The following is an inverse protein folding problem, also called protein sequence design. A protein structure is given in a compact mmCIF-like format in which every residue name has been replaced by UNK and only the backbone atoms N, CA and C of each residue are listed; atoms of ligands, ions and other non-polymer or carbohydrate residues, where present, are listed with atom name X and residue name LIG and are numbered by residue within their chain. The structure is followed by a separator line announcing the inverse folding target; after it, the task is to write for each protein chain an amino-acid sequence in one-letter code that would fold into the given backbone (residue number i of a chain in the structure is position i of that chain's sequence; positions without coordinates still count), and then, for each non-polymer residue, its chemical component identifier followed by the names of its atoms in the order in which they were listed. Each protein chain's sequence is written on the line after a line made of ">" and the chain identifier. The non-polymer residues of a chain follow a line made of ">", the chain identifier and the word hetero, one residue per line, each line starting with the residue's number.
data_IF_741315820659
#
_entry.id   IF_741315820659
#
_cell.length_a   1.000
_cell.length_b   1.000
_cell.length_c   1.000
_cell.angle_alpha   90.00
_cell.angle_beta   90.00
_cell.angle_gamma   90.00
#
_symmetry.space_group_name_H-M   'P 1'
#
loop_
_entity.id
_entity.type
_entity.pdbx_description
1 polymer ?
#
# COMPACT_ATOMS: atom_id res chain seq x y z
N UNK A 1 -3.61 0.58 6.99
CA UNK A 1 -3.67 1.83 7.38
C UNK A 1 -5.23 2.39 7.17
N UNK A 2 -5.47 2.98 8.53
CA UNK A 2 -6.77 3.48 8.97
C UNK A 2 -7.29 4.05 7.82
N UNK A 3 -6.63 5.01 7.02
CA UNK A 3 -7.55 5.87 5.64
C UNK A 3 -7.87 4.87 4.51
N UNK A 4 -7.76 3.92 4.78
CA UNK A 4 -7.59 2.80 3.07
C UNK A 4 -8.57 2.21 3.69
N UNK A 5 -9.58 2.63 5.00
CA UNK A 5 -10.34 1.42 4.87
C UNK A 5 -11.59 2.98 5.61
N UNK A 6 -11.23 3.76 5.21
CA UNK A 6 -12.16 5.12 5.79
C UNK A 6 -12.99 5.58 4.54
N UNK A 7 -14.24 6.58 4.93
CA UNK A 7 -14.55 7.07 4.11
C UNK A 7 -14.36 7.65 2.35
N UNK A 8 -13.17 7.96 3.01
CA UNK A 8 -12.21 9.03 1.99
C UNK A 8 -12.01 8.48 0.80
N UNK A 9 -11.83 7.05 0.86
CA UNK A 9 -11.39 6.21 -0.45
C UNK A 9 -12.50 5.72 -1.16
N UNK A 10 -13.77 5.78 -0.49
CA UNK A 10 -15.21 5.33 -1.06
C UNK A 10 -15.15 6.30 -2.36
N UNK A 11 -16.73 5.86 -3.46
CA UNK A 11 -16.72 6.37 -4.65
C UNK A 11 -17.94 7.64 -4.06
N UNK A 12 -18.50 7.36 -3.13
CA UNK A 12 -19.00 8.37 -2.52
C UNK A 12 -18.37 9.64 -2.26
N UNK A 13 -17.61 10.12 -1.36
CA UNK A 13 -16.96 10.83 -0.76
C UNK A 13 -16.42 11.63 -2.07
N UNK A 14 -15.20 11.00 -3.37
CA UNK A 14 -14.93 11.44 -4.31
C UNK A 14 -16.44 12.08 -5.20
N UNK A 15 -17.25 11.24 -5.52
CA UNK A 15 -17.92 12.15 -6.03
C UNK A 15 -19.12 13.20 -5.57
N UNK A 16 -19.33 13.57 -4.32
CA UNK A 16 -19.60 14.70 -3.29
C UNK A 16 -19.04 15.61 -3.64
N UNK A 17 -17.49 15.60 -3.48
CA UNK A 17 -16.27 16.86 -3.84
C UNK A 17 -16.73 17.39 -5.49
N UNK A 18 -17.44 16.33 -6.03
CA UNK A 18 -17.59 16.76 -8.05
C UNK A 18 -18.78 17.20 -7.89
N UNK A 19 -19.48 16.79 -7.57
CA UNK A 19 -21.21 17.64 -7.07
C UNK A 19 -21.42 18.90 -6.52
N UNK A 20 -20.90 18.88 -5.58
CA UNK A 20 -21.44 20.70 -5.10
C UNK A 20 -21.14 21.56 -5.79
N UNK A 21 -20.06 21.83 -6.86
CA UNK A 21 -20.00 23.08 -7.75
C UNK A 21 -21.33 23.31 -8.28
N UNK A 22 -22.00 23.81 -7.83
CA UNK A 22 -23.00 24.74 -8.52
C UNK A 22 -22.19 25.88 -9.33
N UNK A 23 -22.79 25.93 -10.65
CA UNK A 23 -22.36 27.21 -11.19
C UNK A 23 -21.48 28.59 -11.12
N UNK A 24 -21.50 28.59 -9.84
CA UNK A 24 -20.67 29.84 -9.84
C UNK A 24 -19.09 29.75 -9.33
N UNK A 25 -18.36 30.05 -10.08
CA UNK A 25 -16.71 30.10 -9.29
C UNK A 25 -16.32 29.27 -8.52
N UNK A 26 -16.12 27.85 -8.70
CA UNK A 26 -15.01 27.06 -8.19
C UNK A 26 -14.09 27.58 -8.65
N UNK A 27 -13.01 28.73 -7.48
CA UNK A 27 -12.02 28.92 -7.87
C UNK A 27 -10.88 27.77 -7.66
N UNK A 28 -9.54 28.24 -8.69
CA UNK A 28 -8.29 27.09 -8.52
C UNK A 28 -7.83 26.18 -7.05
N UNK A 29 -8.07 27.44 -6.20
CA UNK A 29 -7.81 27.62 -5.08
C UNK A 29 -8.50 26.47 -3.95
N UNK A 30 -9.94 26.22 -4.55
CA UNK A 30 -10.72 25.32 -3.64
C UNK A 30 -10.74 23.60 -3.53
N UNK A 31 -10.40 23.92 -2.15
CA UNK A 31 -10.07 22.12 -1.96
C UNK A 31 -11.11 21.17 -2.61
N UNK A 32 -12.10 21.43 -2.94
CA UNK A 32 -12.90 20.15 -3.75
C UNK A 32 -12.73 20.10 -5.13
N UNK A 33 -11.82 21.16 -6.13
CA UNK A 33 -10.75 21.13 -7.28
C UNK A 33 -9.62 20.03 -7.25
N UNK A 34 -9.34 19.97 -6.06
CA UNK A 34 -7.73 19.00 -6.47
C UNK A 34 -8.37 18.22 -5.56
N UNK A 35 -9.10 17.99 -4.01
CA UNK A 35 -9.70 16.90 -3.35
C UNK A 35 -9.55 15.81 -4.00
N UNK A 36 -10.99 15.98 -4.86
CA UNK A 36 -11.15 14.61 -5.97
C UNK A 36 -10.08 13.64 -6.59
N UNK A 37 -8.73 14.42 -7.17
CA UNK A 37 -7.71 13.97 -7.62
C UNK A 37 -6.91 13.17 -6.24
N UNK A 38 -6.90 14.03 -5.78
CA UNK A 38 -6.13 13.18 -3.94
C UNK A 38 -6.38 12.11 -4.01
N UNK A 39 -7.96 12.07 -3.15
CA UNK A 39 -8.41 10.84 -3.02
C UNK A 39 -8.41 9.85 -3.95
N UNK A 40 -9.04 10.40 -5.12
CA UNK A 40 -8.49 9.07 -6.51
C UNK A 40 -6.88 8.22 -6.07
N UNK A 41 -5.77 9.47 -6.13
CA UNK A 41 -4.80 8.97 -6.09
C UNK A 41 -4.40 7.88 -4.71
N UNK A 42 -5.20 8.54 -3.51
CA UNK A 42 -5.23 7.82 -2.20
C UNK A 42 -5.68 6.48 -2.35
N UNK A 43 -7.17 6.26 -3.30
CA UNK A 43 -7.42 4.81 -3.47
C UNK A 43 -6.43 4.01 -4.63
N UNK A 44 -5.62 4.62 -4.99
CA UNK A 44 -4.56 3.95 -6.03
C UNK A 44 -3.36 3.58 -5.12
N UNK A 45 -3.06 4.25 -3.59
CA UNK A 45 -1.84 4.06 -2.98
C UNK A 45 -2.40 3.15 -2.18
N UNK A 46 -3.82 3.09 -1.80
CA UNK A 46 -4.14 1.92 -0.66
C UNK A 46 -4.41 0.71 -1.52
N UNK A 47 -4.86 0.35 -2.92
CA UNK A 47 -5.17 -0.73 -3.54
C UNK A 47 -3.57 -1.40 -3.92
N UNK A 48 -2.54 -0.20 -4.19
CA UNK A 48 -1.25 -0.84 -4.54
C UNK A 48 -0.54 -1.19 -3.24
N UNK A 49 -0.73 -0.98 -1.94
CA UNK A 49 -0.08 -1.10 -1.30
C UNK A 49 -0.49 -2.54 -0.43
N UNK A 50 -1.90 -3.07 -0.70
CA UNK A 50 -2.65 -3.94 -0.30
C UNK A 50 -1.82 -5.05 -0.70
N UNK A 51 -2.09 -4.82 -2.43
CA UNK A 51 -1.30 -5.87 -3.01
C UNK A 51 0.13 -5.85 -2.67
N UNK A 52 1.01 -5.14 -2.53
CA UNK A 52 2.46 -5.09 -2.57
C UNK A 52 2.21 -6.16 -1.44
N UNK A 53 1.87 -6.10 -0.06
CA UNK A 53 1.87 -6.80 1.22
C UNK A 53 1.23 -8.25 0.68
N UNK A 54 0.37 -8.28 -0.05
CA UNK A 54 -0.02 -9.35 -0.07
C UNK A 54 0.53 -10.61 -1.28
N UNK A 55 0.96 -9.69 -2.20
CA UNK A 55 1.91 -10.46 -3.08
C UNK A 55 3.46 -10.96 -1.96
N UNK A 56 3.83 -10.15 -1.61
CA UNK A 56 5.10 -10.55 -1.20
C UNK A 56 4.83 -11.51 0.30
N UNK A 57 3.48 -11.15 1.09
CA UNK A 57 3.25 -12.59 1.54
C UNK A 57 2.92 -13.86 1.33
N UNK A 58 2.51 -13.90 0.17
CA UNK A 58 2.17 -14.93 -0.41
C UNK A 58 3.92 -15.65 -0.99
N UNK A 59 4.43 -14.21 -1.46
CA UNK A 59 5.99 -14.79 -1.96
C UNK A 59 6.76 -15.69 -0.67
N UNK A 60 6.77 -15.10 0.56
CA UNK A 60 7.07 -15.26 1.93
C UNK A 60 6.69 -16.65 2.57
N UNK A 61 5.51 -17.11 2.22
CA UNK A 61 5.18 -18.48 2.54
C UNK A 61 5.28 -19.66 1.46
N UNK A 62 6.24 -19.12 0.28
CA UNK A 62 6.07 -20.26 -0.70
C UNK A 62 7.49 -20.71 0.14
N UNK A 63 8.55 -19.88 0.71
CA UNK A 63 9.82 -20.32 0.75
C UNK A 63 9.85 -21.33 2.36
N UNK A 64 9.04 -21.79 2.34
CA UNK A 64 9.27 -22.90 3.66
C UNK A 64 10.52 -23.14 3.99
N UNK A 65 10.75 -22.39 5.61
CA UNK A 65 12.37 -23.34 5.97
C UNK A 65 12.62 -24.91 6.20
N UNK A 66 12.66 -25.60 4.91
CA UNK A 66 12.55 -27.19 4.93
C UNK A 66 14.65 -27.15 5.23
N UNK A 67 14.63 -27.68 6.36
CA UNK A 67 16.36 -28.06 6.47
C UNK A 67 16.53 -29.38 6.10
N UNK A 68 17.87 -29.80 5.43
CA UNK A 68 17.97 -31.58 5.21
C UNK A 68 18.61 -31.57 6.54
N UNK A 69 18.96 -30.99 7.40
CA UNK A 69 20.10 -31.32 8.64
C UNK A 69 19.54 -30.83 9.62
N UNK A 70 19.63 -31.30 10.74
CA UNK A 70 19.51 -30.77 11.93
C UNK A 70 20.19 -29.33 12.00
N UNK A 71 19.49 -28.18 12.61
CA UNK A 71 19.78 -26.88 12.57
C UNK A 71 19.95 -26.35 14.08
N UNK A 72 21.38 -26.06 14.51
CA UNK A 72 21.47 -25.38 15.92
C UNK A 72 20.34 -24.37 16.22
N UNK A 73 19.62 -24.25 17.54
CA UNK A 73 18.26 -23.64 17.40
C UNK A 73 18.80 -22.00 17.36
N UNK A 74 19.98 -21.62 17.61
CA UNK A 74 20.36 -20.28 17.50
C UNK A 74 20.56 -19.93 16.17
N UNK A 75 21.20 -20.73 14.97
CA UNK A 75 21.28 -20.72 14.11
C UNK A 75 19.91 -20.18 13.07
N UNK A 76 18.84 -21.29 13.64
CA UNK A 76 17.52 -21.22 12.68
C UNK A 76 16.84 -20.21 13.71
N UNK A 77 17.00 -19.42 14.75
CA UNK A 77 16.85 -18.36 15.33
C UNK A 77 17.40 -17.14 14.03
N UNK A 78 18.54 -17.13 14.30
CA UNK A 78 19.28 -16.42 13.40
C UNK A 78 18.74 -16.04 11.90
N UNK A 79 18.17 -17.51 11.48
CA UNK A 79 17.73 -17.26 9.93
C UNK A 79 16.86 -16.77 9.47
N UNK A 80 15.86 -17.27 10.95
CA UNK A 80 14.71 -16.56 10.41
C UNK A 80 14.29 -15.31 10.36
N UNK A 81 14.92 -14.56 11.90
CA UNK A 81 15.22 -13.18 11.71
C UNK A 81 15.72 -12.50 10.47
N UNK A 82 16.32 -13.21 10.17
CA UNK A 82 17.32 -12.73 8.63
C UNK A 82 16.15 -12.69 7.54
N UNK A 83 15.12 -13.74 7.62
CA UNK A 83 14.10 -13.83 6.91
C UNK A 83 13.14 -13.02 6.69
N UNK A 84 13.00 -12.66 8.03
CA UNK A 84 11.85 -11.19 8.33
C UNK A 84 12.49 -10.40 8.28
N UNK A 85 13.69 -9.81 8.27
CA UNK A 85 13.94 -8.58 7.95
C UNK A 85 13.84 -7.94 6.24
N UNK A 86 14.32 -8.90 5.53
CA UNK A 86 14.19 -9.05 4.14
C UNK A 86 13.39 -8.99 3.67
N UNK A 87 11.90 -9.86 4.47
CA UNK A 87 10.66 -9.73 3.70
C UNK A 87 10.10 -8.50 4.27
N UNK A 88 10.49 -7.60 5.49
CA UNK A 88 9.98 -6.31 5.55
C UNK A 88 10.29 -5.40 4.87
N UNK A 89 11.65 -5.67 4.56
CA UNK A 89 12.67 -4.47 3.44
C UNK A 89 12.00 -4.76 2.01
N UNK A 90 11.67 -5.66 1.57
CA UNK A 90 11.13 -6.28 0.22
C UNK A 90 9.71 -5.46 0.06
N UNK A 91 8.96 -5.41 0.68
CA UNK A 91 7.68 -4.82 0.53
C UNK A 91 7.61 -3.77 0.72
N UNK A 92 8.80 -2.76 1.80
CA UNK A 92 9.04 -1.21 1.48
C UNK A 92 9.20 -1.07 -0.08
N UNK A 93 10.20 -1.99 -0.43
CA UNK A 93 11.35 -1.42 -1.39
C UNK A 93 10.24 -1.53 -2.49
N UNK A 94 9.36 -2.47 -2.81
CA UNK A 94 8.60 -2.89 -3.70
C UNK A 94 7.86 -1.90 -4.45
N UNK A 95 6.86 -1.60 -3.18
CA UNK A 95 6.13 -0.41 -3.13
C UNK A 95 6.74 0.90 -3.70
N UNK A 96 7.49 1.39 -3.31
CA UNK A 96 8.43 2.78 -3.44
C UNK A 96 8.72 2.18 -4.99
N UNK A 97 9.17 1.43 -5.02
CA UNK A 97 10.03 0.52 -6.80
C UNK A 97 8.38 1.09 -7.58
N UNK A 98 7.40 0.75 -7.34
CA UNK A 98 6.29 0.22 -8.07
C UNK A 98 5.43 1.74 -8.15
N UNK A 99 5.40 2.41 -7.04
CA UNK A 99 4.70 4.57 -7.03
C UNK A 99 5.96 4.67 -8.00
N UNK A 100 7.89 4.54 -7.92
CA UNK A 100 7.69 5.71 -9.00
C UNK A 100 7.84 5.18 -10.47
N UNK A 101 7.14 4.71 -10.71
CA UNK A 101 6.53 3.87 -12.27
C UNK A 101 5.20 4.37 -12.74
N UNK A 102 4.87 5.36 -11.73
CA UNK A 102 3.66 5.89 -11.42
C UNK A 102 3.57 7.31 -11.36
N UNK A 103 4.91 7.83 -11.22
CA UNK A 103 4.94 8.93 -11.12
C UNK A 103 5.50 9.51 -12.54
#
# INVERSE_FOLDING_TARGET
>A
HQVCTSIFITKDWISYLTYTGDSNTIYGDDFRSNGRFTFQALVVFCKLANRTVSDSLAEFLLNMYISATVTPLELFQSQILTFIDQFNSSITNNFLRTLDLVR
#
